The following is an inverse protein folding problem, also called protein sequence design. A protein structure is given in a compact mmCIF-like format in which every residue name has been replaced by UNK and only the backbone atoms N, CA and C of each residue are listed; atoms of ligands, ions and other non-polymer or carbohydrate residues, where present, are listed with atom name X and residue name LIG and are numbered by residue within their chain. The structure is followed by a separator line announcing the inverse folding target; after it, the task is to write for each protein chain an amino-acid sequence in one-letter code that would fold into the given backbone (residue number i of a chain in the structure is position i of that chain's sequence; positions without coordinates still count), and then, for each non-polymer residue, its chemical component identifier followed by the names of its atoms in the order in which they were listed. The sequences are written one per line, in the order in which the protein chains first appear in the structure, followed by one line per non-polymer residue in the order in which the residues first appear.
data_IF_991415001172
#
_entry.id   IF_991415001172
#
_cell.length_a   1.000
_cell.length_b   1.000
_cell.length_c   1.000
_cell.angle_alpha   90.00
_cell.angle_beta   90.00
_cell.angle_gamma   90.00
#
_symmetry.space_group_name_H-M   'P 1'
#
loop_
_entity.id
_entity.type
_entity.pdbx_description
1 polymer ?
#
# COMPACT_ATOMS: atom_id res chain seq x y z
N UNK A 1 -6.73 -26.98 -11.85
CA UNK A 1 -5.82 -26.73 -12.85
C UNK A 1 -6.73 -25.22 -13.35
N UNK A 2 -6.33 -23.94 -12.31
CA UNK A 2 -7.10 -22.66 -12.63
C UNK A 2 -6.52 -22.20 -14.38
N UNK A 3 -7.72 -22.10 -15.55
CA UNK A 3 -7.13 -22.04 -16.66
C UNK A 3 -6.41 -20.69 -16.83
N UNK A 4 -4.90 -20.69 -17.25
CA UNK A 4 -4.14 -19.34 -17.84
C UNK A 4 -5.10 -18.06 -18.42
N UNK A 5 -6.20 -18.60 -19.12
CA UNK A 5 -7.50 -17.60 -19.92
C UNK A 5 -8.23 -16.74 -18.92
N UNK A 6 -8.48 -17.52 -17.57
CA UNK A 6 -9.33 -16.95 -16.79
C UNK A 6 -8.46 -15.76 -16.10
N UNK A 7 -7.31 -15.66 -16.73
CA UNK A 7 -6.30 -15.31 -15.47
C UNK A 7 -5.97 -13.79 -16.03
N UNK A 8 -5.96 -13.80 -17.60
CA UNK A 8 -5.96 -13.04 -18.22
C UNK A 8 -7.32 -12.27 -18.59
N UNK A 9 -8.37 -12.67 -18.29
CA UNK A 9 -9.77 -12.16 -18.73
C UNK A 9 -9.69 -11.42 -17.76
N UNK A 10 -9.47 -11.97 -16.23
CA UNK A 10 -9.32 -11.28 -14.87
C UNK A 10 -8.58 -10.05 -15.04
N UNK A 11 -7.33 -9.89 -15.60
CA UNK A 11 -6.62 -8.71 -15.37
C UNK A 11 -7.16 -7.89 -16.42
N UNK A 12 -7.55 -7.87 -17.60
CA UNK A 12 -8.72 -7.39 -18.48
C UNK A 12 -9.62 -6.41 -17.50
N UNK A 13 -10.38 -7.00 -17.29
CA UNK A 13 -12.12 -6.80 -16.33
C UNK A 13 -10.69 -6.03 -15.34
N UNK A 14 -9.81 -6.21 -14.64
CA UNK A 14 -9.64 -5.30 -13.25
C UNK A 14 -8.77 -3.99 -13.97
N UNK A 15 -8.15 -4.06 -15.02
CA UNK A 15 -7.72 -3.21 -15.87
C UNK A 15 -8.56 -2.07 -16.28
N UNK A 16 -10.05 -2.12 -16.69
CA UNK A 16 -11.31 -1.78 -17.14
C UNK A 16 -11.78 -1.11 -15.87
N UNK A 17 -11.53 -1.84 -14.63
CA UNK A 17 -12.73 -1.12 -13.55
C UNK A 17 -11.59 0.25 -12.59
N UNK A 18 -10.08 -0.42 -13.35
CA UNK A 18 -9.09 0.65 -12.54
C UNK A 18 -8.87 1.68 -13.43
N UNK A 19 -9.36 2.01 -14.44
CA UNK A 19 -9.85 2.61 -15.65
C UNK A 19 -10.66 3.89 -15.49
N UNK A 20 -11.45 3.35 -15.12
CA UNK A 20 -13.35 4.11 -14.24
C UNK A 20 -12.77 4.03 -13.29
N UNK A 21 -12.04 4.31 -11.96
CA UNK A 21 -11.24 4.76 -11.07
C UNK A 21 -11.83 4.13 -9.86
N UNK A 22 -12.14 2.84 -10.30
CA UNK A 22 -12.45 1.65 -9.29
C UNK A 22 -11.55 1.64 -8.09
N UNK A 23 -11.45 1.75 -6.88
CA UNK A 23 -10.05 1.83 -5.88
C UNK A 23 -10.15 0.23 -5.43
N UNK A 24 -10.63 -0.54 -5.52
CA UNK A 24 -10.75 -1.98 -5.55
C UNK A 24 -10.46 -2.55 -6.21
N UNK A 25 -10.59 -2.28 -7.82
CA UNK A 25 -10.01 -3.09 -8.93
C UNK A 25 -8.39 -2.79 -8.63
N UNK A 26 -7.98 -1.06 -8.29
CA UNK A 26 -6.57 -0.67 -8.51
C UNK A 26 -5.99 -1.42 -7.49
N UNK A 27 -6.62 -1.94 -6.29
CA UNK A 27 -5.87 -2.77 -5.37
C UNK A 27 -5.63 -4.10 -6.00
N UNK A 28 -6.68 -4.62 -5.81
CA UNK A 28 -6.52 -6.59 -6.91
C UNK A 28 -5.53 -6.23 -7.94
N UNK A 29 -5.60 -5.16 -9.10
CA UNK A 29 -4.08 -5.20 -9.98
C UNK A 29 -2.96 -5.12 -8.77
N UNK A 30 -3.08 -4.27 -8.27
CA UNK A 30 -1.55 -4.18 -7.07
C UNK A 30 -0.82 -5.42 -7.23
N UNK A 31 -2.49 -6.42 -5.91
CA UNK A 31 -1.78 -7.61 -5.89
C UNK A 31 -1.93 -8.57 -6.86
N UNK A 32 -2.20 -8.62 -8.02
CA UNK A 32 -1.55 -9.09 -9.10
C UNK A 32 -0.56 -9.19 -9.21
N UNK A 33 0.07 -8.16 -9.55
CA UNK A 33 1.75 -7.48 -9.84
C UNK A 33 2.29 -7.92 -8.86
N UNK A 34 1.77 -7.72 -7.42
CA UNK A 34 3.00 -7.80 -6.14
C UNK A 34 3.13 -10.05 -6.37
N UNK A 35 2.29 -10.25 -6.71
CA UNK A 35 2.15 -11.90 -6.84
C UNK A 35 2.19 -12.72 -7.75
N UNK A 36 2.62 -11.87 -9.05
CA UNK A 36 2.90 -12.73 -10.19
C UNK A 36 1.27 -13.69 -10.92
N UNK A 37 0.37 -12.84 -10.76
CA UNK A 37 -0.47 -13.63 -10.78
C UNK A 37 -1.91 -13.04 -12.30
N UNK A 38 -1.80 -13.86 -13.32
CA UNK A 38 -2.09 -13.23 -15.07
C UNK A 38 -1.53 -12.19 -15.13
N UNK A 39 -0.12 -11.71 -14.70
CA UNK A 39 0.56 -10.85 -15.07
C UNK A 39 2.05 -11.33 -14.54
N UNK A 40 3.61 -10.33 -15.40
CA UNK A 40 4.85 -10.90 -14.83
C UNK A 40 4.57 -9.64 -13.28
N UNK A 41 5.67 -10.58 -12.60
CA UNK A 41 5.49 -9.98 -11.04
C UNK A 41 6.54 -8.60 -11.44
N UNK A 42 6.28 -7.88 -10.88
CA UNK A 42 6.41 -6.37 -10.87
C UNK A 42 6.39 -5.54 -9.70
N UNK A 43 7.38 -5.48 -8.58
CA UNK A 43 6.24 -5.07 -7.15
C UNK A 43 6.25 -2.91 -6.92
N UNK A 44 7.41 -2.75 -8.37
CA UNK A 44 7.23 -0.95 -8.62
C UNK A 44 5.25 -0.62 -9.61
N UNK A 45 4.92 -1.79 -10.21
CA UNK A 45 3.89 -1.74 -10.93
C UNK A 45 2.83 -1.92 -9.52
N UNK A 46 2.91 -2.81 -8.75
CA UNK A 46 2.12 -2.76 -7.21
C UNK A 46 1.77 -1.71 -6.78
N UNK A 47 3.05 -1.10 -6.29
CA UNK A 47 3.40 -0.17 -5.45
C UNK A 47 2.76 0.95 -5.99
N UNK A 48 2.49 1.13 -7.54
CA UNK A 48 1.85 2.67 -8.21
C UNK A 48 0.47 2.40 -7.93
N UNK A 49 -0.09 0.97 -8.11
CA UNK A 49 -1.45 0.73 -8.12
C UNK A 49 -2.17 0.92 -6.98
N UNK A 50 -1.56 0.24 -5.54
CA UNK A 50 -1.80 0.80 -4.23
C UNK A 50 -1.76 2.24 -3.82
N UNK A 51 -0.48 2.80 -4.24
CA UNK A 51 -0.63 4.16 -3.99
C UNK A 51 -1.97 4.52 -4.28
N UNK A 52 -2.09 4.45 -6.04
CA UNK A 52 -3.62 4.90 -6.63
C UNK A 52 -5.09 4.79 -5.70
N UNK A 53 -4.73 3.22 -5.49
CA UNK A 53 -5.89 2.69 -4.64
C UNK A 53 -6.25 3.68 -2.97
N UNK A 54 -5.27 3.78 -2.41
CA UNK A 54 -5.27 4.87 -1.23
C UNK A 54 -5.33 5.93 -1.35
N UNK A 55 -4.90 7.18 -3.12
CA UNK A 55 -5.35 8.27 -2.85
C UNK A 55 -6.93 7.90 -2.58
N UNK A 56 -7.27 7.01 -3.32
CA UNK A 56 -8.94 6.60 -3.30
C UNK A 56 -9.75 6.52 -2.23
N UNK A 57 -9.33 6.27 -0.99
CA UNK A 57 -9.58 6.47 0.45
C UNK A 57 -9.66 4.66 0.64
N UNK A 58 -8.86 4.22 -0.42
CA UNK A 58 -8.74 2.37 -0.22
C UNK A 58 -7.91 1.88 0.99
N UNK A 59 -8.92 1.35 1.72
CA UNK A 59 -8.09 1.13 3.32
C UNK A 59 -6.76 0.18 2.92
N UNK A 60 -7.12 -0.83 2.45
CA UNK A 60 -5.91 -1.90 2.52
C UNK A 60 -4.89 -1.60 1.65
N UNK A 61 -5.19 -0.57 1.24
CA UNK A 61 -4.01 -0.38 0.05
C UNK A 61 -3.37 0.80 0.74
N UNK A 62 -4.13 1.98 1.60
CA UNK A 62 -3.18 2.49 2.59
C UNK A 62 -2.03 1.54 3.49
N UNK A 63 -2.34 0.50 3.96
CA UNK A 63 -1.40 -0.81 4.71
C UNK A 63 -0.31 -0.84 3.84
N UNK A 64 -0.84 -1.37 3.12
CA UNK A 64 0.32 -2.05 1.62
C UNK A 64 1.47 -0.95 1.16
N UNK A 65 0.63 0.22 0.93
CA UNK A 65 2.08 1.42 1.03
C UNK A 65 2.86 1.56 2.35
N UNK A 66 2.39 1.68 3.27
CA UNK A 66 2.93 1.54 4.72
C UNK A 66 4.00 0.48 4.98
N UNK A 67 3.44 -0.46 4.52
CA UNK A 67 4.50 -1.54 4.37
C UNK A 67 5.38 -1.59 3.55
N UNK A 68 5.19 -1.32 1.90
CA UNK A 68 5.85 -1.15 0.76
C UNK A 68 7.28 -0.11 1.56
N UNK A 69 6.90 1.08 1.93
CA UNK A 69 7.61 2.04 2.26
C UNK A 69 8.97 1.65 3.34
N UNK A 70 8.09 0.80 4.08
CA UNK A 70 8.88 0.17 5.40
C UNK A 70 10.06 -0.69 4.94
N UNK A 71 9.81 -1.40 3.97
CA UNK A 71 10.53 -2.80 3.63
C UNK A 71 11.73 -2.15 2.49
N UNK A 72 11.10 -1.15 1.88
CA UNK A 72 11.71 -0.62 0.38
C UNK A 72 11.16 -1.50 -0.58
N UNK A 73 10.22 -1.87 -0.52
CA UNK A 73 9.93 -3.34 -1.59
C UNK A 73 8.40 -1.80 -3.42
N UNK A 74 8.89 -2.59 -4.31
CA UNK A 74 8.82 -1.26 -5.39
C UNK A 74 8.49 0.04 -5.36
N UNK A 75 9.20 0.60 -4.12
CA UNK A 75 9.27 2.13 -4.11
C UNK A 75 10.89 1.98 -3.19
N UNK A 76 11.44 3.47 -3.22
CA UNK A 76 12.59 3.69 -2.21
C UNK A 76 12.01 3.47 -0.69
N UNK A 77 13.06 2.86 0.16
CA UNK A 77 12.48 2.47 1.13
C UNK A 77 13.00 4.37 2.02
N UNK A 78 11.37 4.54 2.84
CA UNK A 78 11.55 5.25 3.63
C UNK A 78 11.16 5.01 4.48
N UNK A 79 11.18 5.12 5.81
CA UNK A 79 10.56 4.22 7.41
C UNK A 79 9.41 5.53 8.02
N UNK A 80 9.89 6.71 7.12
CA UNK A 80 8.98 8.00 7.77
C UNK A 80 7.55 7.91 7.02
N UNK A 81 8.00 7.78 5.93
CA UNK A 81 6.48 7.78 5.11
C UNK A 81 6.11 6.26 5.20
N UNK A 82 6.91 5.19 5.62
CA UNK A 82 6.06 4.07 5.65
C UNK A 82 5.20 4.23 7.13
N UNK A 83 5.80 4.82 8.28
CA UNK A 83 4.77 5.19 9.61
C UNK A 83 3.69 6.24 9.15
N UNK A 84 4.12 7.17 8.70
CA UNK A 84 2.52 8.19 8.09
C UNK A 84 1.52 7.34 7.05
N UNK A 85 1.86 6.28 6.48
CA UNK A 85 0.63 5.29 6.06
C UNK A 85 -0.46 4.50 7.25
N UNK A 86 0.93 3.87 7.67
CA UNK A 86 0.40 3.09 8.80
C UNK A 86 -0.30 3.68 9.81
N UNK A 87 0.00 5.10 10.40
CA UNK A 87 -0.76 5.70 11.76
C UNK A 87 -2.11 5.99 10.89
N UNK A 88 -1.91 6.53 9.68
CA UNK A 88 -3.07 7.26 8.92
C UNK A 88 -4.56 5.59 9.16
N UNK A 89 -3.94 4.62 8.47
CA UNK A 89 -4.70 3.05 8.12
C UNK A 89 -5.05 2.64 9.84
N UNK A 90 -4.08 2.98 10.79
CA UNK A 90 -4.41 2.09 12.27
C UNK A 90 -5.64 3.18 12.80
N UNK A 91 -5.50 4.58 12.73
CA UNK A 91 -6.56 5.38 13.18
C UNK A 91 -8.09 5.13 12.46
N UNK A 92 -7.84 4.68 11.06
CA UNK A 92 -9.11 4.21 10.59
C UNK A 92 -9.32 3.04 11.30
N UNK A 93 -8.94 2.33 12.23
CA UNK A 93 -8.86 0.85 13.10
C UNK A 93 -8.40 -0.35 12.12
N UNK A 94 -7.19 0.17 11.34
CA UNK A 94 -6.93 -0.80 10.47
C UNK A 94 -6.12 -1.60 12.16
N UNK A 95 -6.28 -3.11 12.29
CA UNK A 95 -5.33 -3.68 13.07
C UNK A 95 -4.26 -4.44 12.47
N UNK A 96 -3.88 -4.50 11.21
CA UNK A 96 -2.84 -5.16 10.63
C UNK A 96 -2.14 -3.84 10.97
N UNK A 97 -2.48 -2.40 10.39
CA UNK A 97 -1.31 -1.09 10.42
C UNK A 97 -0.65 -1.00 11.66
N UNK A 98 -2.07 -1.38 12.82
CA UNK A 98 -1.57 -1.01 13.73
C UNK A 98 -0.21 -1.48 14.13
N UNK A 99 -0.23 -3.66 14.26
CA UNK A 99 0.83 -4.29 14.22
C UNK A 99 2.01 -4.19 13.80
N UNK A 100 1.83 -3.48 12.02
CA UNK A 100 3.23 -3.35 11.36
C UNK A 100 3.48 -2.04 11.99
N UNK A 101 2.82 -0.82 12.53
CA UNK A 101 3.72 0.29 13.26
C UNK A 101 4.01 0.25 14.02
N UNK A 102 3.78 -0.72 15.11
CA UNK A 102 4.50 -1.20 16.26
C UNK A 102 5.84 -2.09 15.86
N UNK A 103 5.89 -2.69 15.18
CA UNK A 103 6.92 -3.62 14.41
C UNK A 103 8.15 -2.44 14.31
N UNK A 104 7.86 -1.24 13.54
CA UNK A 104 7.77 -0.02 12.66
C UNK A 104 8.86 0.38 13.67
N UNK A 105 8.26 0.77 14.43
CA UNK A 105 8.46 1.87 15.56
C UNK A 105 9.73 1.26 16.59
N UNK A 106 9.97 -0.12 16.36
CA UNK A 106 11.08 -0.67 17.35
C UNK A 106 12.32 -0.71 16.40
N UNK A 107 11.97 -0.32 15.03
CA UNK A 107 13.51 -0.40 14.25
C UNK A 107 13.37 1.54 13.76
N UNK A 108 12.73 2.12 14.45
CA UNK A 108 13.16 3.32 13.75
C UNK A 108 14.15 4.27 14.80
N UNK A 109 15.06 4.90 15.10
CA UNK A 109 16.24 5.62 15.40
C UNK A 109 14.86 7.05 16.25
N UNK A 110 15.52 7.28 17.37
CA UNK A 110 15.01 8.64 18.04
C UNK A 110 15.30 9.69 16.81
N UNK A 111 15.62 9.92 16.20
CA UNK A 111 15.49 11.03 14.73
C UNK A 111 14.41 11.12 14.28
N UNK A 112 14.48 9.56 13.32
CA UNK A 112 12.89 9.05 12.51
C UNK A 112 11.64 8.88 13.28
N UNK A 113 11.66 8.32 14.59
CA UNK A 113 10.49 8.99 15.02
C UNK A 113 10.23 10.22 15.44
N UNK A 114 10.66 10.64 16.05
CA UNK A 114 10.06 12.29 16.63
C UNK A 114 9.92 12.73 14.62
N UNK A 115 10.60 12.67 13.94
CA UNK A 115 10.41 13.44 12.42
C UNK A 115 9.06 13.01 12.14
N UNK A 116 8.67 11.24 11.89
CA UNK A 116 7.54 11.24 11.93
C UNK A 116 6.23 11.40 12.64
N UNK A 117 6.78 11.16 13.84
CA UNK A 117 5.14 12.10 15.02
C UNK A 117 5.39 12.96 14.90
N UNK A 118 6.09 13.72 14.56
CA UNK A 118 6.00 15.67 13.82
C UNK A 118 5.02 15.52 12.82
N UNK A 119 5.14 15.01 12.02
CA UNK A 119 4.51 15.07 10.16
C UNK A 119 3.42 14.40 10.80
N UNK A 120 2.88 13.39 11.80
CA UNK A 120 1.58 12.98 12.13
C UNK A 120 0.88 13.97 12.45
N UNK A 121 1.57 14.99 13.48
CA UNK A 121 0.32 15.88 14.09
C UNK A 121 0.58 17.43 13.47
N UNK A 122 1.42 17.62 12.53
CA UNK A 122 1.21 18.82 11.59
C UNK A 122 -0.15 18.26 10.45
N UNK A 123 -0.36 16.95 9.98
CA UNK A 123 -1.30 16.39 9.48
C UNK A 123 -2.35 16.77 10.15
N UNK A 124 -3.08 16.52 11.53
CA UNK A 124 -3.92 16.63 12.23
C UNK A 124 -4.68 17.97 12.22
N UNK A 125 -4.04 19.29 11.51
CA UNK A 125 -4.28 20.50 12.15
C UNK A 125 -4.92 21.32 10.67
N UNK A 126 -4.78 20.64 9.66
CA UNK A 126 -5.38 20.68 7.98
C UNK A 126 -6.39 20.45 8.34
#
# INVERSE_FOLDING_TARGET
MIDARNEDERIAALKFAADDGQAEAMFLLGVSYAQGKGVERDDTAAARWFHQAAKRGHARARTSMGYLYSIGKGVRHDVILGFLFLTQAAELGDLLARDLLARLRKQMNAAQLREAEKRVRERAVD
#
